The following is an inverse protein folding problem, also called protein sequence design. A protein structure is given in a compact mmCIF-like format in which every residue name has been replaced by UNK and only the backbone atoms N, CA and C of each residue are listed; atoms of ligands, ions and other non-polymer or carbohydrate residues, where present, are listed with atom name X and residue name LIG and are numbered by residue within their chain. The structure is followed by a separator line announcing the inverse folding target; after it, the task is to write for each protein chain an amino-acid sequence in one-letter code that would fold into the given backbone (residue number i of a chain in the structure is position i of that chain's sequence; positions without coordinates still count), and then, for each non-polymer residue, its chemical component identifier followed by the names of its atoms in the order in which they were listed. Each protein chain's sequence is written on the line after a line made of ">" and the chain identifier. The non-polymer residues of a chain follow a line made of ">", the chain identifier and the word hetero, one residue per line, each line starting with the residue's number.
data_IF_351206791351
#
_entry.id   IF_351206791351
#
_cell.length_a   1.000
_cell.length_b   1.000
_cell.length_c   1.000
_cell.angle_alpha   90.00
_cell.angle_beta   90.00
_cell.angle_gamma   90.00
#
_symmetry.space_group_name_H-M   'P 1'
#
loop_
_entity.id
_entity.type
_entity.pdbx_description
1 polymer ?
#
# COMPACT_ATOMS: atom_id res chain seq x y z
N UNK A 1 -7.34 5.71 -3.41
CA UNK A 1 -6.52 4.64 -3.60
C UNK A 1 -5.39 4.55 -2.90
N UNK A 2 -4.82 3.58 -2.70
CA UNK A 2 -3.69 3.17 -1.77
C UNK A 2 -2.56 3.05 -2.35
N UNK A 3 -1.35 3.27 -2.62
CA UNK A 3 -0.37 3.20 -3.56
C UNK A 3 1.00 2.85 -2.53
N UNK A 4 1.27 0.92 -3.23
CA UNK A 4 2.68 1.16 -1.87
C UNK A 4 3.33 1.53 -2.80
N UNK A 5 4.95 1.99 -2.19
CA UNK A 5 6.08 2.47 -2.44
C UNK A 5 7.21 1.71 -1.88
N UNK A 6 8.57 2.28 -2.42
CA UNK A 6 9.27 2.78 -1.42
C UNK A 6 9.52 4.09 -1.09
N UNK A 7 10.71 4.52 -0.20
CA UNK A 7 10.70 5.75 0.24
C UNK A 7 11.21 6.73 -1.32
N UNK A 8 11.76 6.12 -1.97
CA UNK A 8 12.36 6.37 -3.51
C UNK A 8 11.15 6.85 -4.58
N UNK A 9 11.07 5.42 -4.52
CA UNK A 9 8.99 5.54 -5.29
C UNK A 9 8.45 6.43 -5.34
N UNK A 10 8.31 6.79 -3.45
CA UNK A 10 7.23 7.81 -3.12
C UNK A 10 7.56 9.41 -3.16
N UNK A 11 9.22 9.50 -3.34
CA UNK A 11 9.62 10.83 -3.55
C UNK A 11 9.29 11.28 -5.33
N UNK A 12 10.00 9.75 -5.83
CA UNK A 12 9.46 10.21 -7.02
C UNK A 12 8.08 10.67 -7.66
N UNK A 13 6.59 9.85 -7.10
CA UNK A 13 5.48 9.95 -7.44
C UNK A 13 4.91 11.49 -7.05
N UNK A 14 5.47 12.12 -5.94
CA UNK A 14 5.31 13.23 -5.42
C UNK A 14 5.97 14.31 -6.23
N UNK A 15 6.65 14.04 -7.33
CA UNK A 15 7.70 14.96 -8.10
C UNK A 15 7.36 15.03 -9.64
N UNK A 16 6.89 13.84 -9.68
CA UNK A 16 6.27 13.45 -11.10
C UNK A 16 5.60 12.66 -11.38
N UNK A 17 4.73 13.24 -12.84
CA UNK A 17 3.76 12.30 -12.98
C UNK A 17 4.26 10.72 -13.51
N UNK A 18 3.27 9.85 -12.73
CA UNK A 18 3.69 8.26 -12.86
C UNK A 18 2.69 7.75 -13.86
N UNK A 19 3.33 6.67 -14.59
CA UNK A 19 2.42 5.63 -15.51
C UNK A 19 2.77 4.45 -14.76
N UNK A 20 1.59 3.61 -14.96
CA UNK A 20 1.22 2.05 -14.78
C UNK A 20 1.35 1.87 -13.22
N UNK A 21 1.39 2.36 -12.20
CA UNK A 21 1.63 2.36 -10.94
C UNK A 21 -0.26 1.52 -10.54
N UNK A 22 0.65 0.63 -9.97
CA UNK A 22 0.07 -0.48 -9.45
C UNK A 22 -0.57 0.53 -7.84
N UNK A 23 -2.03 -0.03 -7.38
CA UNK A 23 -2.67 0.70 -6.54
C UNK A 23 -3.61 -0.11 -5.95
N UNK A 24 -4.55 -0.19 -4.75
CA UNK A 24 -5.37 -0.68 -4.42
C UNK A 24 -6.52 -0.09 -3.80
N UNK A 25 -7.71 -0.64 -4.12
CA UNK A 25 -9.11 0.16 -4.02
C UNK A 25 -10.19 -0.74 -3.19
N UNK A 26 -11.05 -0.58 -2.92
CA UNK A 26 -12.43 -1.21 -2.91
C UNK A 26 -13.21 -1.27 -3.94
N UNK A 27 -13.13 -2.93 -4.71
CA UNK A 27 -13.49 -3.06 -5.73
C UNK A 27 -14.61 -3.49 -5.35
N UNK A 28 -15.52 -4.34 -6.50
CA UNK A 28 -16.77 -5.13 -5.92
C UNK A 28 -16.28 -7.03 -5.75
N UNK A 29 -15.12 -7.03 -6.25
CA UNK A 29 -14.38 -8.71 -5.83
C UNK A 29 -13.97 -7.99 -4.52
N UNK A 30 -13.69 -7.22 -4.22
CA UNK A 30 -12.88 -7.08 -2.91
C UNK A 30 -13.80 -7.66 -1.55
N UNK A 31 -14.90 -6.15 -2.23
CA UNK A 31 -16.35 -6.74 -0.85
C UNK A 31 -16.21 -7.79 -1.01
N UNK A 32 -16.94 -8.72 -1.89
CA UNK A 32 -17.53 -9.81 -2.03
C UNK A 32 -16.35 -10.80 -1.31
N UNK A 33 -15.15 -10.75 -0.86
CA UNK A 33 -14.40 -11.56 -0.01
C UNK A 33 -14.08 -10.91 1.72
N UNK A 34 -14.46 -9.01 1.70
CA UNK A 34 -14.29 -9.25 3.01
C UNK A 34 -15.02 -9.76 4.01
N UNK A 35 -16.27 -10.14 3.26
CA UNK A 35 -17.64 -10.29 3.63
C UNK A 35 -17.67 -8.61 4.87
N UNK A 36 -17.73 -7.82 4.79
CA UNK A 36 -18.07 -6.13 5.60
C UNK A 36 -19.26 -6.32 5.25
N UNK A 37 -20.29 -5.60 6.33
CA UNK A 37 -21.42 -5.25 6.41
C UNK A 37 -21.61 -4.22 6.07
N UNK A 38 -21.34 -3.77 4.47
CA UNK A 38 -21.24 -2.31 4.48
C UNK A 38 -20.71 -1.34 4.93
N UNK A 39 -19.90 -1.34 5.90
CA UNK A 39 -19.02 -0.22 6.59
C UNK A 39 -18.04 0.03 5.49
N UNK A 40 -18.32 1.14 5.03
CA UNK A 40 -17.04 2.00 4.04
C UNK A 40 -16.03 2.46 4.15
N UNK A 41 -16.05 2.61 6.07
CA UNK A 41 -14.45 2.86 6.78
C UNK A 41 -13.80 1.51 6.52
N UNK A 42 -14.33 0.64 7.00
CA UNK A 42 -13.58 -1.06 7.45
C UNK A 42 -12.90 -0.97 5.53
N UNK A 43 -13.93 -1.04 4.71
CA UNK A 43 -13.75 -1.62 3.60
C UNK A 43 -12.22 -1.05 2.63
N UNK A 44 -12.22 0.62 2.86
CA UNK A 44 -11.36 1.37 2.72
C UNK A 44 -9.92 1.16 3.59
N UNK A 45 -10.33 0.67 4.98
CA UNK A 45 -9.20 0.03 5.78
C UNK A 45 -9.00 -0.84 5.27
N UNK A 46 -9.47 -1.89 4.96
CA UNK A 46 -8.98 -3.32 4.16
C UNK A 46 -8.15 -2.88 3.20
N UNK A 47 -8.49 -2.47 2.00
CA UNK A 47 -7.68 -2.02 0.87
C UNK A 47 -6.18 -1.24 1.50
N UNK A 48 -6.36 -0.71 2.07
CA UNK A 48 -5.09 -0.31 2.71
C UNK A 48 -3.84 -0.91 3.66
N UNK A 49 -4.83 -2.07 4.60
CA UNK A 49 -3.58 -2.95 4.83
C UNK A 49 -3.26 -4.17 3.70
N UNK A 50 -4.38 -4.15 2.51
CA UNK A 50 -3.86 -5.06 1.78
C UNK A 50 -2.00 -4.29 0.74
N UNK A 51 -2.60 -2.85 0.61
CA UNK A 51 -1.94 -2.13 -0.01
C UNK A 51 -0.30 -2.43 0.61
N UNK A 52 -0.49 -2.36 2.08
CA UNK A 52 0.39 -2.15 2.79
C UNK A 52 0.99 -3.54 3.35
N UNK A 53 0.56 -4.57 2.42
CA UNK A 53 0.88 -6.28 2.86
C UNK A 53 1.92 -6.02 1.38
N UNK A 54 1.18 -5.73 -0.36
CA UNK A 54 2.22 -5.39 -0.86
C UNK A 54 3.34 -4.81 -0.73
N UNK A 55 3.55 -3.90 -0.15
CA UNK A 55 4.50 -2.98 0.11
C UNK A 55 5.17 -3.61 0.96
N UNK A 56 4.70 -4.59 2.15
CA UNK A 56 6.24 -5.16 2.95
C UNK A 56 6.74 -6.63 1.84
N UNK A 57 5.89 -6.90 1.24
CA UNK A 57 6.50 -7.91 0.31
C UNK A 57 7.53 -7.62 -0.31
N UNK A 58 6.93 -6.53 -1.29
CA UNK A 58 7.82 -5.67 -2.60
C UNK A 58 9.27 -5.05 -2.05
N UNK A 59 9.09 -4.30 -1.04
CA UNK A 59 9.93 -2.87 -0.61
C UNK A 59 10.52 -3.41 0.83
N UNK A 60 9.97 -4.21 1.52
CA UNK A 60 10.65 -4.28 2.88
C UNK A 60 9.86 -3.13 3.95
N UNK A 61 8.83 -2.88 3.51
CA UNK A 61 8.36 -1.74 4.57
C UNK A 61 7.07 -1.68 4.03
N UNK A 62 6.39 -1.35 5.27
CA UNK A 62 4.68 -0.67 4.94
C UNK A 62 5.04 0.93 4.78
N UNK A 63 5.08 1.40 3.40
CA UNK A 63 4.52 2.89 3.25
C UNK A 63 3.65 2.81 1.97
N UNK A 64 2.70 3.48 2.29
CA UNK A 64 1.57 3.17 1.42
C UNK A 64 0.62 5.06 0.95
N UNK A 65 0.72 5.62 -0.38
CA UNK A 65 0.35 6.55 -0.39
C UNK A 65 -1.10 6.40 0.00
N UNK A 66 -1.62 7.94 -0.47
CA UNK A 66 -3.13 8.15 -0.40
C UNK A 66 -3.17 8.75 -1.86
N UNK A 67 -3.96 8.61 -3.13
CA UNK A 67 -4.31 8.92 -3.35
C UNK A 67 -5.67 9.12 -4.40
N UNK A 68 -6.40 10.66 -4.55
CA UNK A 68 -7.32 10.74 -5.36
C UNK A 68 -7.50 10.60 -6.58
N UNK A 69 -7.71 9.91 -7.01
CA UNK A 69 -7.88 9.47 -8.60
C UNK A 69 -9.26 9.73 -9.60
N UNK A 70 -9.74 10.07 -10.65
CA UNK A 70 -10.87 9.14 -11.40
C UNK A 70 -10.68 8.30 -11.90
N UNK A 71 -12.22 7.37 -12.09
CA UNK A 71 -11.94 5.96 -12.45
C UNK A 71 -11.56 6.02 -13.82
N UNK A 72 -11.65 7.10 -14.35
CA UNK A 72 -11.43 6.71 -15.90
C UNK A 72 -9.20 6.65 -15.80
N UNK A 73 -8.45 6.61 -14.87
CA UNK A 73 -7.20 6.44 -14.91
C UNK A 73 -7.19 4.99 -14.43
N UNK A 74 -8.13 4.05 -13.81
CA UNK A 74 -8.07 2.85 -13.53
C UNK A 74 -8.00 1.92 -14.39
N UNK A 75 -7.17 0.62 -14.84
CA UNK A 75 -7.05 -0.27 -15.54
C UNK A 75 -6.79 -1.90 -14.68
N UNK A 76 -6.77 -2.93 -15.63
CA UNK A 76 -6.86 -4.28 -15.16
C UNK A 76 -5.75 -4.26 -14.35
N UNK A 77 -5.55 -5.50 -13.09
CA UNK A 77 -4.25 -5.45 -12.83
C UNK A 77 -4.60 -7.11 -12.41
N UNK A 78 -3.66 -7.76 -12.39
CA UNK A 78 -3.16 -9.10 -11.54
C UNK A 78 -3.48 -9.38 -10.21
N UNK A 79 -3.68 -8.31 -9.49
CA UNK A 79 -4.03 -8.67 -7.48
C UNK A 79 -5.60 -7.95 -7.99
N UNK A 80 -6.29 -8.18 -8.73
CA UNK A 80 -7.66 -7.64 -8.95
C UNK A 80 -8.77 -8.29 -7.51
N UNK A 81 -8.57 -9.47 -7.25
CA UNK A 81 -9.07 -10.46 -6.30
C UNK A 81 -8.71 -9.39 -4.58
N UNK A 82 -8.22 -9.13 -4.64
CA UNK A 82 -7.12 -8.10 -3.47
C UNK A 82 -8.16 -6.60 -4.00
N UNK A 83 -8.30 -6.39 -4.70
CA UNK A 83 -8.57 -4.72 -4.99
C UNK A 83 -7.55 -4.48 -5.82
N UNK A 84 -6.77 -5.05 -6.49
CA UNK A 84 -5.94 -4.21 -7.39
C UNK A 84 -5.78 -4.10 -8.65
N UNK A 85 -5.22 -2.32 -8.82
CA UNK A 85 -5.69 -1.69 -10.22
C UNK A 85 -4.15 -1.36 -10.32
N UNK A 86 -4.13 -1.17 -11.89
CA UNK A 86 -3.51 -0.40 -12.26
C UNK A 86 -3.43 0.80 -12.51
N UNK A 87 -2.76 1.90 -12.20
CA UNK A 87 -3.24 3.68 -12.80
C UNK A 87 -2.25 3.65 -14.03
N UNK A 88 -3.01 3.79 -14.80
CA UNK A 88 -2.23 4.13 -16.45
C UNK A 88 -2.01 5.90 -16.13
N UNK A 89 -2.24 6.69 -15.41
CA UNK A 89 -1.38 7.72 -15.05
C UNK A 89 -1.81 8.16 -13.51
N UNK A 90 -0.87 9.02 -12.54
CA UNK A 90 -0.80 9.15 -11.18
C UNK A 90 -0.03 10.76 -11.44
N UNK A 91 -1.07 11.90 -11.08
CA UNK A 91 -0.15 13.34 -10.94
C UNK A 91 -0.32 13.31 -9.57
N UNK A 92 1.18 13.87 -9.14
CA UNK A 92 2.10 14.31 -7.86
C UNK A 92 0.41 15.07 -7.08
N UNK A 93 -0.18 15.78 -7.95
CA UNK A 93 -1.78 16.54 -6.95
C UNK A 93 -2.70 15.93 -6.64
N UNK A 94 -2.24 14.26 -7.20
CA UNK A 94 -3.81 13.60 -6.61
C UNK A 94 -3.32 12.62 -5.03
N UNK A 95 -2.03 12.71 -4.81
CA UNK A 95 -1.39 12.15 -3.54
C UNK A 95 -1.31 13.36 -2.12
N UNK A 96 -2.21 13.12 -1.62
CA UNK A 96 -3.10 13.74 -0.51
C UNK A 96 -2.06 13.56 1.15
N UNK A 97 -2.28 12.00 1.43
CA UNK A 97 -1.67 11.59 2.74
C UNK A 97 -0.85 10.82 2.15
N UNK A 98 -0.37 9.85 3.15
CA UNK A 98 1.10 8.23 3.45
C UNK A 98 0.64 7.81 4.98
N UNK A 99 0.82 6.91 4.88
CA UNK A 99 0.73 6.04 6.11
C UNK A 99 2.41 4.86 6.09
N UNK A 100 2.67 5.12 7.08
CA UNK A 100 3.62 4.53 7.62
C UNK A 100 4.14 3.82 8.87
N UNK A 101 5.03 2.56 9.01
CA UNK A 101 5.45 2.21 10.35
C UNK A 101 5.69 3.69 11.07
N UNK A 102 5.87 3.16 12.35
CA UNK A 102 7.18 4.39 12.93
C UNK A 102 8.30 4.45 12.78
N UNK A 103 8.87 2.89 12.78
CA UNK A 103 10.27 2.76 12.28
C UNK A 103 10.62 1.58 11.88
N UNK A 104 11.51 1.17 11.31
CA UNK A 104 11.94 0.17 10.10
C UNK A 104 12.01 -1.43 10.69
N UNK A 105 12.57 -1.43 12.16
CA UNK A 105 13.06 -2.34 13.10
C UNK A 105 11.58 -3.12 13.36
N UNK A 106 10.46 -2.45 13.73
CA UNK A 106 9.08 -3.17 13.62
C UNK A 106 8.79 -4.34 12.52
N UNK A 107 9.38 -3.94 11.07
CA UNK A 107 8.74 -4.45 10.19
C UNK A 107 9.96 -5.66 9.93
N UNK A 108 10.98 -5.31 9.95
CA UNK A 108 11.93 -6.10 9.64
C UNK A 108 12.23 -7.37 9.63
N UNK A 109 11.52 -8.35 10.81
CA UNK A 109 11.37 -9.94 10.25
C UNK A 109 10.30 -10.08 9.61
N UNK A 110 9.07 -9.26 9.83
CA UNK A 110 7.70 -9.71 8.94
C UNK A 110 8.64 -9.71 7.40
N UNK A 111 9.05 -8.95 7.24
CA UNK A 111 9.55 -8.35 5.81
C UNK A 111 10.23 -9.09 5.38
N UNK A 112 11.47 -10.06 5.44
CA UNK A 112 12.32 -10.91 5.26
C UNK A 112 11.69 -12.40 5.18
N UNK A 113 10.83 -12.27 5.88
CA UNK A 113 10.18 -13.89 6.25
C UNK A 113 9.11 -14.16 4.23
N UNK A 114 8.83 -12.61 4.17
CA UNK A 114 7.51 -12.58 3.12
C UNK A 114 8.07 -11.81 1.79
N UNK A 115 9.47 -11.58 1.74
CA UNK A 115 10.11 -10.88 0.75
C UNK A 115 9.63 -11.95 -0.90
N UNK A 116 9.29 -10.79 -1.63
CA UNK A 116 8.79 -11.48 -2.64
C UNK A 116 7.72 -12.36 -2.80
N UNK A 117 6.80 -12.36 -1.98
CA UNK A 117 5.68 -13.58 -1.76
C UNK A 117 4.73 -12.74 -2.59
N UNK A 118 3.73 -13.13 -3.34
CA UNK A 118 2.31 -12.80 -3.34
C UNK A 118 0.98 -12.37 -2.74
N UNK A 119 0.29 -11.76 -2.31
CA UNK A 119 -0.47 -11.00 -1.48
C UNK A 119 -0.92 -12.14 -0.26
N UNK A 120 -1.53 -12.72 -0.74
CA UNK A 120 -2.07 -14.06 -0.46
C UNK A 120 -1.77 -15.08 0.47
N UNK A 121 0.09 -15.55 0.04
CA UNK A 121 0.74 -15.91 0.55
C UNK A 121 1.41 -15.08 1.81
N UNK A 122 1.83 -13.93 1.41
CA UNK A 122 2.01 -13.28 2.58
C UNK A 122 1.11 -12.83 3.88
N UNK A 123 -0.28 -12.77 3.40
CA UNK A 123 -1.17 -12.53 4.49
C UNK A 123 -1.18 -13.74 5.85
N UNK A 124 -0.80 -14.85 4.86
CA UNK A 124 -1.23 -15.98 5.73
C UNK A 124 0.36 -16.48 6.96
N UNK A 125 1.52 -15.48 6.63
CA UNK A 125 2.27 -15.78 7.92
C UNK A 125 2.01 -15.08 8.76
N UNK A 126 2.53 -15.65 9.50
CA UNK A 126 2.39 -15.47 11.02
C UNK A 126 3.58 -14.30 11.42
N UNK A 127 4.26 -13.50 11.08
CA UNK A 127 4.88 -12.86 11.24
C UNK A 127 4.38 -11.52 10.48
N UNK A 128 3.48 -11.31 9.68
CA UNK A 128 2.67 -10.58 9.13
C UNK A 128 1.52 -10.45 9.79
N UNK A 129 0.82 -11.45 10.19
CA UNK A 129 -0.57 -11.34 11.39
C UNK A 129 0.07 -10.67 12.60
N UNK A 130 0.91 -11.33 13.16
CA UNK A 130 1.53 -10.50 14.29
C UNK A 130 2.00 -8.93 14.13
N UNK A 131 2.69 -8.30 13.06
CA UNK A 131 2.82 -6.98 12.69
C UNK A 131 1.26 -6.61 12.68
N UNK A 132 0.45 -6.96 12.07
CA UNK A 132 -0.95 -6.23 11.63
C UNK A 132 -1.68 -5.97 12.67
N UNK A 133 -1.86 -7.14 13.91
CA UNK A 133 -2.09 -7.05 15.13
C UNK A 133 -1.85 -5.98 16.12
N UNK A 134 -0.28 -6.11 16.05
CA UNK A 134 0.51 -5.02 17.10
C UNK A 134 0.86 -3.56 16.52
N UNK A 135 0.59 -3.54 15.66
CA UNK A 135 1.93 -2.46 14.79
C UNK A 135 0.40 -1.39 14.09
N UNK A 136 -0.01 -1.09 14.33
CA UNK A 136 -0.68 0.06 13.11
C UNK A 136 0.18 1.24 12.79
N UNK A 137 -0.44 1.33 11.35
CA UNK A 137 0.18 2.60 10.43
C UNK A 137 -0.39 4.04 11.13
N UNK A 138 0.81 4.60 11.20
CA UNK A 138 0.76 6.39 11.18
C UNK A 138 -0.32 6.73 9.87
N UNK A 139 -0.51 7.92 10.27
CA UNK A 139 -0.96 8.53 9.04
C UNK A 139 -0.23 9.89 9.39
N UNK A 140 0.33 10.56 8.06
CA UNK A 140 0.90 11.43 7.44
C UNK A 140 0.04 12.37 6.46
N UNK A 141 -0.32 13.89 6.07
CA UNK A 141 -0.26 14.76 5.53
C UNK A 141 0.87 14.65 4.30
N UNK A 142 0.49 14.80 3.45
CA UNK A 142 1.41 14.72 2.44
C UNK A 142 2.21 15.93 2.23
N UNK A 143 1.82 17.46 3.18
CA UNK A 143 3.25 18.35 3.48
C UNK A 143 3.83 17.75 4.72
N UNK A 144 4.07 16.63 5.05
CA UNK A 144 5.23 16.09 6.24
C UNK A 144 6.20 15.10 5.57
N UNK A 145 7.45 15.28 5.94
CA UNK A 145 8.71 14.55 5.68
C UNK A 145 8.29 13.18 4.74
N UNK A 146 8.40 12.67 4.19
CA UNK A 146 8.46 11.28 3.55
C UNK A 146 9.51 10.43 3.91
N UNK A 147 9.82 9.38 4.49
CA UNK A 147 10.72 8.88 4.95
C UNK A 147 12.54 8.90 3.44
N UNK A 148 13.28 9.08 4.33
CA UNK A 148 14.79 9.16 3.43
C UNK A 148 15.06 7.65 2.52
N UNK A 149 14.71 8.47 1.44
CA UNK A 149 15.43 6.95 0.28
C UNK A 149 16.60 6.11 0.76
N UNK A 150 17.63 6.09 1.36
CA UNK A 150 18.49 5.86 1.67
C UNK A 150 18.16 4.83 2.95
N UNK A 151 17.19 4.47 3.13
CA UNK A 151 16.45 4.49 4.34
C UNK A 151 16.07 2.73 4.25
N UNK A 152 16.04 2.77 2.49
CA UNK A 152 14.78 1.69 1.68
C UNK A 152 15.27 0.09 1.84
N UNK A 153 14.67 -0.71 2.49
CA UNK A 153 15.29 -1.90 2.67
C UNK A 153 15.81 -2.42 1.87
N UNK A 154 14.87 -2.78 0.62
CA UNK A 154 15.35 -3.10 -0.66
C UNK A 154 14.81 -2.12 -1.42
N UNK A 155 16.65 -2.09 -2.30
CA UNK A 155 16.51 -1.24 -3.73
C UNK A 155 16.74 -1.94 -4.91
#
# INVERSE_FOLDING_TARGET
>A
MFVPASAAGARAMVQHVSEQVQAFTVTDELRAILDVDGDEEQTERAAMIIASVQGLARYGRRLVLVAHVPPSVMGDNEEHANGGVTLTQLDPKQITAWFSDETLDVTAEAAEAVRGMIIDDAWNDVLVQSLLVEHEMLWHDITEELPDPTTDPWS
#
